data_IF_760236607736
#
_entry.id   IF_760236607736
#
_cell.length_a   1.000
_cell.length_b   1.000
_cell.length_c   1.000
_cell.angle_alpha   90.00
_cell.angle_beta   90.00
_cell.angle_gamma   90.00
#
_symmetry.space_group_name_H-M   'P 1'
#
loop_
_entity.id
_entity.type
_entity.pdbx_description
1 polymer ?
#
# COMPACT_ATOMS: atom_id res chain seq x y z
N UNK A 1 -14.05 10.27 -5.98
CA UNK A 1 -12.86 9.57 -5.31
C UNK A 1 -12.15 8.25 -5.72
N UNK A 2 -11.19 7.50 -6.33
CA UNK A 2 -10.81 6.58 -6.48
C UNK A 2 -10.96 5.35 -5.28
N UNK A 3 -10.92 4.09 -5.13
CA UNK A 3 -11.37 3.20 -4.04
C UNK A 3 -10.11 3.25 -3.25
N UNK A 4 -8.53 3.40 -3.73
CA UNK A 4 -7.79 3.60 -2.98
C UNK A 4 -7.84 4.70 -2.03
N UNK A 5 -8.19 6.23 -2.26
CA UNK A 5 -8.61 6.98 -1.31
C UNK A 5 -9.45 6.37 -0.56
N UNK A 6 -10.13 6.00 -0.68
CA UNK A 6 -11.39 5.17 0.89
C UNK A 6 -10.66 4.62 2.05
N UNK A 7 -9.71 4.05 1.42
CA UNK A 7 -8.78 3.34 2.09
C UNK A 7 -7.38 4.21 3.26
N UNK A 8 -6.82 4.96 2.34
CA UNK A 8 -5.96 6.09 2.75
C UNK A 8 -6.81 6.80 3.58
N UNK A 9 -7.45 7.60 3.22
CA UNK A 9 -8.42 8.70 4.86
C UNK A 9 -8.96 7.68 5.82
N UNK A 10 -9.08 6.41 5.98
CA UNK A 10 -8.96 5.42 6.79
C UNK A 10 -8.44 5.32 7.28
N UNK A 11 -6.92 4.98 6.96
CA UNK A 11 -5.66 4.53 7.51
C UNK A 11 -4.66 6.03 7.81
N UNK A 12 -5.83 7.34 7.32
CA UNK A 12 -4.94 9.12 8.26
C UNK A 12 -4.68 8.54 9.31
N UNK A 13 -3.93 8.98 9.95
CA UNK A 13 -3.34 9.45 11.87
C UNK A 13 -3.54 7.95 12.58
N UNK A 14 -3.56 6.60 11.81
CA UNK A 14 -3.34 5.57 12.42
C UNK A 14 -1.70 4.67 12.00
N UNK A 15 -1.35 5.46 11.47
CA UNK A 15 0.22 4.74 10.36
C UNK A 15 1.07 5.74 10.75
N UNK A 16 2.09 5.30 10.99
CA UNK A 16 3.73 6.35 10.94
C UNK A 16 4.12 6.22 9.18
N UNK A 17 3.56 5.79 8.37
CA UNK A 17 4.01 6.11 7.26
C UNK A 17 3.41 5.07 6.28
N UNK A 18 2.86 5.89 5.02
CA UNK A 18 1.73 4.78 4.16
C UNK A 18 2.54 4.91 2.86
N UNK A 19 2.19 3.50 2.61
CA UNK A 19 3.12 3.05 1.40
C UNK A 19 1.87 2.63 0.73
N UNK A 20 2.17 3.08 -0.67
CA UNK A 20 1.62 2.07 -1.67
C UNK A 20 2.22 1.57 -2.63
N UNK A 21 1.66 -0.20 -2.73
CA UNK A 21 2.53 -0.92 -3.37
C UNK A 21 1.59 -0.88 -4.79
N UNK A 22 2.51 -0.58 -6.02
CA UNK A 22 2.03 -0.34 -7.41
C UNK A 22 2.95 -0.55 -8.59
N UNK A 23 2.74 -1.58 -9.36
CA UNK A 23 3.89 -1.56 -10.64
C UNK A 23 3.72 -1.16 -11.82
N UNK A 24 2.10 0.20 -12.25
CA UNK A 24 1.55 0.86 -12.61
C UNK A 24 1.27 2.19 -12.12
N UNK A 25 1.31 2.95 -13.14
CA UNK A 25 0.66 4.33 -12.55
C UNK A 25 1.11 5.31 -11.36
N UNK A 26 2.35 4.75 -11.15
CA UNK A 26 3.50 5.38 -9.70
C UNK A 26 3.16 6.91 -9.71
N UNK A 27 2.97 7.38 -10.83
CA UNK A 27 2.72 8.97 -10.54
C UNK A 27 1.53 9.59 -10.00
N UNK A 28 -0.21 8.30 -10.62
CA UNK A 28 -0.87 9.17 -10.06
C UNK A 28 -1.19 8.65 -8.54
N UNK A 29 -0.46 7.39 -8.19
CA UNK A 29 -0.32 6.91 -6.47
C UNK A 29 -0.12 7.79 -5.63
N UNK A 30 0.91 8.89 -5.82
CA UNK A 30 1.75 9.23 -4.71
C UNK A 30 1.29 10.39 -4.48
N UNK A 31 -0.43 11.14 -4.89
CA UNK A 31 -0.91 11.68 -4.06
C UNK A 31 -1.82 11.39 -3.56
N UNK A 32 -1.49 10.16 -3.00
CA UNK A 32 -2.31 9.16 -1.93
C UNK A 32 -1.39 8.34 -0.68
N UNK A 33 -0.24 8.51 -1.19
CA UNK A 33 1.15 8.16 -0.21
C UNK A 33 2.28 9.06 -0.11
N UNK A 34 2.45 8.72 1.25
CA UNK A 34 3.80 8.81 1.17
C UNK A 34 5.10 8.80 0.54
N UNK A 35 4.91 7.22 0.17
CA UNK A 35 5.79 6.67 -0.85
C UNK A 35 4.97 5.65 -1.13
N UNK A 36 4.98 5.42 -3.03
CA UNK A 36 5.13 4.84 -3.56
C UNK A 36 6.05 3.66 -3.89
N UNK A 37 5.62 2.35 -4.11
CA UNK A 37 7.16 1.36 -4.21
C UNK A 37 6.72 0.37 -5.15
N UNK A 38 7.62 -0.64 -6.07
CA UNK A 38 7.20 -1.42 -7.14
C UNK A 38 7.21 -2.46 -5.73
N UNK A 39 7.26 -3.68 -6.73
CA UNK A 39 7.58 -5.24 -6.25
C UNK A 39 8.71 -4.90 -6.74
N UNK A 40 9.95 -5.53 -5.17
CA UNK A 40 11.25 -6.41 -5.59
C UNK A 40 11.79 -7.10 -6.66
N UNK A 41 10.80 -7.69 -7.26
CA UNK A 41 10.90 -8.79 -8.19
C UNK A 41 10.03 -8.58 -9.03
N UNK A 42 10.28 -8.65 -10.22
CA UNK A 42 8.85 -8.01 -11.22
C UNK A 42 8.84 -9.79 -11.73
N UNK A 43 7.36 -9.82 -12.54
CA UNK A 43 6.90 -11.15 -13.23
C UNK A 43 5.79 -11.66 -12.30
N UNK A 44 4.77 -10.47 -11.79
CA UNK A 44 3.24 -10.90 -11.19
C UNK A 44 3.51 -11.84 -10.34
N UNK A 45 4.08 -11.74 -9.03
CA UNK A 45 4.62 -13.05 -8.64
C UNK A 45 2.62 -12.99 -7.04
N UNK A 46 2.18 -12.13 -7.50
CA UNK A 46 0.83 -11.95 -7.03
C UNK A 46 0.89 -11.09 -5.01
N UNK A 47 -0.19 -10.99 -4.72
CA UNK A 47 -0.48 -10.25 -3.31
C UNK A 47 0.61 -10.35 -2.68
N UNK A 48 1.62 -11.83 -2.46
CA UNK A 48 2.25 -11.84 -1.66
C UNK A 48 3.75 -11.16 -1.88
N UNK A 49 4.44 -10.94 -3.04
CA UNK A 49 5.01 -9.87 -3.30
C UNK A 49 5.20 -8.44 -2.85
N UNK A 50 3.67 -8.02 -2.96
CA UNK A 50 3.48 -7.14 -2.49
C UNK A 50 3.74 -6.24 -1.20
N UNK A 51 3.25 -7.41 -0.15
CA UNK A 51 3.57 -7.57 0.94
C UNK A 51 5.24 -8.07 1.42
N UNK A 52 5.58 -8.45 0.49
CA UNK A 52 7.04 -8.81 0.70
C UNK A 52 8.04 -7.52 0.52
N UNK A 53 7.53 -6.65 -0.66
CA UNK A 53 7.98 -5.36 -0.91
C UNK A 53 7.76 -4.59 0.01
N UNK A 54 6.95 -4.34 0.85
CA UNK A 54 6.18 -3.46 1.76
C UNK A 54 7.17 -3.55 3.14
N UNK A 55 7.21 -5.22 3.83
CA UNK A 55 8.13 -5.47 4.62
C UNK A 55 9.51 -5.03 4.30
N UNK A 56 10.09 -5.14 2.97
CA UNK A 56 11.47 -4.44 2.85
C UNK A 56 11.39 -3.12 2.77
N UNK A 57 10.27 -2.64 2.56
CA UNK A 57 10.63 -1.11 2.60
C UNK A 57 9.99 -0.14 3.79
N UNK A 58 9.61 -1.38 4.94
CA UNK A 58 8.87 -0.31 6.17
C UNK A 58 10.09 0.00 6.85
N UNK A 59 9.90 0.67 7.94
CA UNK A 59 11.29 1.45 8.86
C UNK A 59 10.63 0.88 10.10
N UNK A 60 9.63 0.24 10.14
CA UNK A 60 8.96 0.13 11.45
C UNK A 60 8.81 -1.31 11.61
N UNK A 61 8.58 -2.10 13.40
CA UNK A 61 8.69 -3.54 13.37
C UNK A 61 7.79 -4.15 12.49
N UNK A 62 6.18 -3.55 12.82
CA UNK A 62 4.64 -3.42 12.26
C UNK A 62 4.79 -3.30 10.96
N UNK A 63 3.96 -4.09 10.13
CA UNK A 63 3.03 -3.45 8.72
C UNK A 63 1.72 -4.19 8.79
N UNK A 64 1.55 -2.90 8.89
CA UNK A 64 -0.61 -3.11 8.21
C UNK A 64 -0.55 -3.19 6.83
N UNK A 65 -1.63 -4.51 6.41
CA UNK A 65 -1.77 -4.35 4.88
C UNK A 65 -3.39 -4.94 4.75
N UNK A 66 -3.63 -4.04 4.03
CA UNK A 66 -4.92 -3.41 3.02
C UNK A 66 -4.99 -3.54 1.57
N UNK A 67 -5.78 -4.22 1.17
CA UNK A 67 -5.91 -4.12 -0.54
C UNK A 67 -6.70 -2.96 -0.74
N UNK A 68 -6.38 -2.17 -2.13
CA UNK A 68 -6.61 -1.09 -2.41
C UNK A 68 -8.43 -0.95 -2.36
N UNK A 69 -8.99 -2.00 -2.90
CA UNK A 69 -10.50 -2.41 -3.49
C UNK A 69 -11.59 -2.81 -2.31
N UNK A 70 -11.00 -2.85 -1.09
CA UNK A 70 -12.02 -3.52 0.34
C UNK A 70 -12.14 -2.01 1.29
N UNK A 71 -12.87 -1.24 0.90
CA UNK A 71 -13.65 -0.31 1.46
C UNK A 71 -14.71 -1.09 2.87
N UNK A 72 -14.26 0.00 4.15
CA UNK A 72 -13.71 -0.74 5.45
C UNK A 72 -14.25 -2.02 5.97
N UNK A 73 -14.13 -3.12 4.95
CA UNK A 73 -14.35 -4.46 5.92
C UNK A 73 -12.94 -4.84 6.56
N UNK A 74 -13.25 -4.81 7.68
CA UNK A 74 -12.40 -5.53 9.09
C UNK A 74 -10.49 -5.83 8.23
N UNK A 75 -10.11 -4.53 8.49
CA UNK A 75 -8.25 -4.83 8.30
C UNK A 75 -7.87 -5.54 9.42
N UNK A 76 -6.99 -6.79 9.09
CA UNK A 76 -6.46 -7.73 10.05
C UNK A 76 -5.08 -7.39 9.56
#
# INVERSE_FOLDING_TARGET
>A
MPLVGHVVKRLEGQVAELLINANRNADAYRFFADRVIEDVEGGFKGPLMGIYSGLRAAKTPWLLVAPCDSPPCLMI
#
